data_IF_912445378299
#
_entry.id   IF_912445378299
#
_cell.length_a   1.000
_cell.length_b   1.000
_cell.length_c   1.000
_cell.angle_alpha   90.00
_cell.angle_beta   90.00
_cell.angle_gamma   90.00
#
_symmetry.space_group_name_H-M   'P 1'
#
loop_
_entity.id
_entity.type
_entity.pdbx_description
1 polymer ?
#
# COMPACT_ATOMS: atom_id res chain seq x y z
N UNK A 1 13.42 14.19 9.36
CA UNK A 1 11.44 14.02 9.64
C UNK A 1 11.14 12.93 10.70
N UNK A 2 11.49 11.75 10.51
CA UNK A 2 11.73 10.60 11.26
C UNK A 2 12.30 10.86 12.82
N UNK A 3 13.45 11.62 12.67
CA UNK A 3 14.21 12.15 14.26
C UNK A 3 13.42 13.43 14.91
N UNK A 4 12.44 14.07 14.12
CA UNK A 4 11.77 14.96 14.99
C UNK A 4 10.27 14.30 15.44
N UNK A 5 9.97 13.35 14.95
CA UNK A 5 8.83 11.92 15.45
C UNK A 5 9.56 11.61 16.86
N UNK A 6 10.80 10.82 17.06
CA UNK A 6 11.20 10.26 17.85
C UNK A 6 11.22 11.61 19.27
N UNK A 7 12.11 12.68 19.17
CA UNK A 7 11.63 13.81 19.77
C UNK A 7 11.10 14.63 20.25
N UNK A 8 9.69 14.01 19.89
CA UNK A 8 8.49 14.38 20.24
C UNK A 8 8.11 13.19 20.74
N UNK A 9 8.64 12.35 21.38
CA UNK A 9 8.35 11.40 22.25
C UNK A 9 7.95 10.07 21.87
N UNK A 10 7.95 9.67 20.50
CA UNK A 10 7.11 8.20 19.78
C UNK A 10 8.52 7.30 20.02
N UNK A 11 8.25 6.55 20.99
CA UNK A 11 8.98 5.06 20.50
C UNK A 11 9.41 4.26 19.50
N UNK A 12 7.95 3.65 18.86
CA UNK A 12 8.03 2.89 18.22
C UNK A 12 7.19 3.43 17.15
N UNK A 13 8.28 3.96 16.52
CA UNK A 13 8.13 4.02 14.61
C UNK A 13 8.67 2.64 13.73
N UNK A 14 7.13 2.27 13.09
CA UNK A 14 7.58 1.43 12.19
C UNK A 14 7.41 2.12 10.57
N UNK A 15 8.71 2.09 10.18
CA UNK A 15 8.60 2.85 8.10
C UNK A 15 8.51 1.49 7.25
N UNK A 16 7.62 1.78 6.84
CA UNK A 16 6.71 0.92 5.82
C UNK A 16 7.42 1.20 4.24
N UNK A 17 8.09 0.67 3.64
CA UNK A 17 8.72 1.28 2.29
C UNK A 17 9.49 0.37 1.42
N UNK A 18 9.05 0.24 0.55
CA UNK A 18 10.01 -0.44 -0.46
C UNK A 18 10.71 0.84 -1.34
N UNK A 19 11.31 0.30 -2.40
CA UNK A 19 12.17 0.90 -3.03
C UNK A 19 11.42 1.90 -4.37
N UNK A 20 9.95 1.65 -4.69
CA UNK A 20 9.55 2.37 -5.46
C UNK A 20 7.94 2.38 -5.36
N UNK A 21 7.24 2.79 -5.69
CA UNK A 21 5.64 2.90 -4.98
C UNK A 21 5.23 1.34 -4.99
N UNK A 22 5.27 0.59 -5.93
CA UNK A 22 4.59 -0.74 -5.79
C UNK A 22 5.25 -1.76 -5.28
N UNK A 23 6.39 -1.63 -4.83
CA UNK A 23 6.76 -2.24 -3.72
C UNK A 23 6.50 -1.89 -2.17
N UNK A 24 6.23 -0.47 -2.35
CA UNK A 24 5.77 -0.17 -1.12
C UNK A 24 4.04 -0.35 -0.70
N UNK A 25 3.81 -0.35 -1.53
CA UNK A 25 2.26 -0.92 -1.97
C UNK A 25 1.97 -2.38 -1.47
N UNK A 26 2.39 -3.40 -1.77
CA UNK A 26 2.67 -4.34 -1.72
C UNK A 26 2.98 -4.82 0.01
N UNK A 27 4.43 -4.12 0.58
CA UNK A 27 4.61 -4.13 2.13
C UNK A 27 3.54 -3.48 3.00
N UNK A 28 2.61 -2.48 2.51
CA UNK A 28 1.51 -2.04 2.97
C UNK A 28 0.37 -3.22 3.19
N UNK A 29 0.10 -3.83 1.96
CA UNK A 29 -0.87 -5.12 2.00
C UNK A 29 -0.15 -6.17 2.97
N UNK A 30 0.90 -6.62 2.79
CA UNK A 30 1.32 -7.52 3.96
C UNK A 30 1.21 -7.11 5.31
N UNK A 31 1.30 -5.46 5.75
CA UNK A 31 1.12 -4.84 6.97
C UNK A 31 -0.17 -4.63 7.51
N UNK A 32 -0.93 -4.61 6.16
CA UNK A 32 -2.35 -4.74 6.63
C UNK A 32 -2.90 -6.02 7.17
N UNK A 33 -2.26 -6.97 7.22
CA UNK A 33 -2.35 -8.47 7.84
C UNK A 33 -4.45 -8.43 7.52
N UNK A 34 -4.75 -8.43 6.13
CA UNK A 34 -6.02 -9.42 5.68
C UNK A 34 -5.88 -10.74 5.50
N UNK A 35 -6.73 -11.08 5.90
CA UNK A 35 -7.06 -12.58 5.42
C UNK A 35 -6.69 -12.90 4.00
N UNK A 36 -6.14 -14.44 3.94
CA UNK A 36 -6.19 -14.71 2.39
C UNK A 36 -7.36 -14.93 2.23
N UNK A 37 -7.45 -14.82 0.42
CA UNK A 37 -8.49 -14.85 -0.47
C UNK A 37 -9.49 -13.29 0.13
N UNK A 38 -8.75 -12.33 0.58
CA UNK A 38 -9.49 -11.22 0.50
C UNK A 38 -9.12 -10.44 -0.56
N UNK A 39 -10.90 -10.28 -1.05
CA UNK A 39 -10.45 -9.27 -2.04
C UNK A 39 -9.69 -8.04 -2.16
N UNK A 40 -9.15 -7.58 -3.56
CA UNK A 40 -7.86 -6.39 -3.91
C UNK A 40 -8.33 -5.96 -4.34
N UNK A 41 -8.20 -4.43 -4.71
CA UNK A 41 -8.30 -3.23 -5.63
C UNK A 41 -7.09 -2.75 -5.83
N UNK A 42 -7.45 -3.39 -7.72
CA UNK A 42 -6.24 -2.66 -8.70
C UNK A 42 -6.64 -0.96 -8.96
N UNK A 43 -5.49 -0.28 -8.63
CA UNK A 43 -5.73 1.11 -9.38
C UNK A 43 -4.61 1.63 -10.24
N UNK A 44 -4.26 2.52 -10.65
CA UNK A 44 -2.84 2.60 -11.57
C UNK A 44 -2.14 3.36 -10.94
N UNK A 45 -0.95 2.90 -10.62
CA UNK A 45 0.46 3.23 -10.39
C UNK A 45 0.93 4.65 -10.58
N UNK A 46 0.75 4.78 -11.81
CA UNK A 46 1.21 6.02 -12.79
C UNK A 46 0.60 7.61 -12.29
N UNK A 47 -0.63 7.27 -11.96
CA UNK A 47 -1.46 8.38 -10.93
C UNK A 47 -2.01 8.21 -9.68
N UNK A 48 -2.10 9.24 -9.44
CA UNK A 48 -2.86 8.82 -8.33
C UNK A 48 -4.22 9.26 -7.90
N UNK A 49 -5.06 9.69 -8.55
CA UNK A 49 -6.26 10.25 -8.61
C UNK A 49 -7.37 8.41 -8.47
N UNK A 50 -6.48 7.81 -9.15
CA UNK A 50 -8.00 6.19 -8.67
C UNK A 50 -7.83 5.78 -7.40
N UNK A 51 -6.44 5.50 -7.10
CA UNK A 51 -6.39 4.74 -5.83
C UNK A 51 -6.55 6.22 -4.39
N UNK A 52 -6.85 7.28 -4.75
CA UNK A 52 -7.17 8.58 -3.86
C UNK A 52 -8.74 8.43 -3.91
N UNK A 53 -9.50 8.13 -5.14
CA UNK A 53 -10.64 8.47 -5.25
C UNK A 53 -11.32 7.11 -4.50
N UNK A 54 -10.56 5.80 -4.66
CA UNK A 54 -10.98 4.65 -4.02
C UNK A 54 -10.60 4.53 -2.76
N UNK A 55 -10.02 4.81 -1.78
CA UNK A 55 -9.48 4.82 -0.54
C UNK A 55 -10.15 4.79 0.39
N UNK A 56 -11.32 5.72 0.61
CA UNK A 56 -12.41 5.34 1.33
C UNK A 56 -12.96 4.01 1.31
N UNK A 57 -13.46 3.81 0.19
CA UNK A 57 -14.57 2.62 0.38
C UNK A 57 -13.50 1.49 0.11
N UNK A 58 -12.42 1.81 0.24
CA UNK A 58 -11.35 0.15 0.45
C UNK A 58 -11.00 0.11 1.93
N UNK A 59 -11.08 1.49 2.70
CA UNK A 59 -10.62 1.17 4.36
C UNK A 59 -11.86 0.83 4.89
N UNK A 60 -13.01 1.04 4.48
CA UNK A 60 -14.69 0.58 5.09
C UNK A 60 -14.52 -1.01 4.09
N UNK A 61 -14.28 -1.45 3.53
CA UNK A 61 -13.96 -2.89 3.50
C UNK A 61 -13.32 -3.57 3.44
N UNK A 62 -12.26 -3.44 4.32
CA UNK A 62 -10.84 -3.49 4.84
C UNK A 62 -9.86 -4.59 3.44
N UNK A 63 -10.13 -3.91 2.47
CA UNK A 63 -9.29 -4.33 0.72
C UNK A 63 -8.32 -3.62 0.36
N UNK A 64 -7.40 -4.54 0.43
CA UNK A 64 -6.00 -3.99 0.16
C UNK A 64 -5.75 -2.57 -1.23
N UNK A 65 -5.31 -1.97 -1.50
CA UNK A 65 -5.28 -1.16 -2.67
C UNK A 65 -3.74 -1.64 -3.36
N UNK A 66 -3.41 -2.25 -4.03
CA UNK A 66 -2.60 -2.09 -5.00
C UNK A 66 -2.57 -1.44 -6.59
N UNK A 67 -1.09 -0.79 -6.53
CA UNK A 67 -1.20 -0.69 -7.98
C UNK A 67 -0.25 -1.25 -9.35
N UNK A 68 -0.62 -1.00 -9.95
CA UNK A 68 0.23 -1.72 -11.39
C UNK A 68 0.33 -0.64 -12.48
N UNK A 69 1.41 -1.03 -12.79
CA UNK A 69 1.71 0.35 -14.51
C UNK A 69 0.23 -0.17 -16.00
N UNK A 70 0.00 0.58 -16.49
CA UNK A 70 -0.91 0.80 -18.05
C UNK A 70 -0.45 -1.09 -17.80
N UNK A 71 0.03 -2.04 -19.08
CA UNK A 71 0.48 -2.83 -19.33
C UNK A 71 1.29 -3.87 -18.90
N UNK A 72 1.45 -3.29 -17.54
CA UNK A 72 2.40 -4.58 -16.61
C UNK A 72 1.94 -4.55 -15.46
N UNK A 73 1.98 -5.66 -14.99
CA UNK A 73 2.07 -6.03 -13.58
C UNK A 73 3.09 -6.34 -12.71
N UNK A 74 3.61 -4.83 -12.06
CA UNK A 74 4.87 -5.45 -11.20
C UNK A 74 5.24 -6.88 -11.02
N UNK A 75 6.43 -7.20 -10.40
CA UNK A 75 6.93 -8.53 -10.10
C UNK A 75 6.54 -8.79 -8.20
N UNK A 76 6.69 -6.75 -7.59
CA UNK A 76 5.92 -7.02 -6.33
C UNK A 76 4.98 -7.13 -5.88
N UNK A 77 4.07 -6.73 -7.16
CA UNK A 77 2.63 -7.04 -6.79
C UNK A 77 2.40 -8.50 -7.40
N UNK A 78 2.56 -9.19 -7.88
CA UNK A 78 2.34 -10.36 -8.55
C UNK A 78 2.05 -11.62 -7.59
N UNK A 79 2.72 -11.39 -6.06
CA UNK A 79 2.85 -12.15 -5.21
C UNK A 79 1.39 -12.10 -4.26
N UNK A 80 1.17 -10.51 -4.32
CA UNK A 80 -0.42 -10.37 -3.82
C UNK A 80 -1.65 -10.06 -4.13
N UNK A 81 -1.53 -11.10 -5.52
CA UNK A 81 -2.89 -11.09 -6.06
C UNK A 81 -3.27 -12.67 -5.82
#
# INVERSE_FOLDING_TARGET
MEEKIKDAGFKNINRIKGSDRYETAAKIADTAGVKEGTLVIIASGENYADALSISSTAALKQYPVLMVKKDEIPDAIKNEI
#
